data_IF_307275925193
#
_entry.id   IF_307275925193
#
_cell.length_a   1.000
_cell.length_b   1.000
_cell.length_c   1.000
_cell.angle_alpha   90.00
_cell.angle_beta   90.00
_cell.angle_gamma   90.00
#
_symmetry.space_group_name_H-M   'P 1'
#
loop_
_entity.id
_entity.type
_entity.pdbx_description
1 polymer ?
#
# COMPACT_ATOMS: atom_id res chain seq x y z
N UNK A 1 -15.33 -13.69 5.74
CA UNK A 1 -14.62 -14.32 4.65
C UNK A 1 -15.01 -13.83 3.68
N UNK A 2 -15.24 -12.94 3.11
CA UNK A 2 -15.56 -13.06 1.69
C UNK A 2 -15.40 -11.83 0.90
N UNK A 3 -16.19 -10.60 1.89
CA UNK A 3 -16.97 -9.56 1.31
C UNK A 3 -15.64 -8.57 0.91
N UNK A 4 -14.67 -8.61 2.07
CA UNK A 4 -13.14 -7.70 1.67
C UNK A 4 -12.61 -8.18 0.57
N UNK A 5 -12.35 -9.25 0.35
CA UNK A 5 -11.66 -9.51 -0.89
C UNK A 5 -12.25 -9.10 -2.30
N UNK A 6 -13.43 -9.09 -2.61
CA UNK A 6 -14.60 -9.01 -3.38
C UNK A 6 -14.35 -7.22 -3.46
N UNK A 7 -14.58 -6.61 -2.70
CA UNK A 7 -14.01 -5.01 -2.36
C UNK A 7 -12.58 -5.11 -2.68
N UNK A 8 -11.70 -5.64 -2.52
CA UNK A 8 -10.70 -5.35 -2.87
C UNK A 8 -10.34 -5.76 -4.06
N UNK A 9 -10.80 -6.43 -5.17
CA UNK A 9 -10.90 -6.67 -6.70
C UNK A 9 -11.34 -5.48 -6.97
N UNK A 10 -12.38 -5.06 -6.70
CA UNK A 10 -13.49 -3.86 -7.24
C UNK A 10 -12.22 -3.03 -7.18
N UNK A 11 -11.99 -2.07 -6.15
CA UNK A 11 -11.17 -1.42 -5.66
C UNK A 11 -9.89 -1.17 -6.86
N UNK A 12 -8.81 -2.42 -6.95
CA UNK A 12 -8.22 -2.74 -7.70
C UNK A 12 -8.19 -2.25 -9.02
N UNK A 13 -9.33 -2.49 -9.69
CA UNK A 13 -10.21 -2.45 -11.11
C UNK A 13 -10.20 -0.84 -11.14
N UNK A 14 -10.71 -0.20 -9.94
CA UNK A 14 -11.35 1.12 -10.13
C UNK A 14 -10.67 2.39 -9.92
N UNK A 15 -9.66 1.89 -9.20
CA UNK A 15 -8.37 3.15 -8.47
C UNK A 15 -7.82 3.05 -9.90
N UNK A 16 -6.43 2.58 -10.43
CA UNK A 16 -5.71 3.14 -11.62
C UNK A 16 -6.21 3.59 -12.46
N UNK A 17 -7.85 3.11 -13.33
CA UNK A 17 -8.64 3.91 -13.87
C UNK A 17 -9.09 5.64 -13.27
N UNK A 18 -9.01 5.64 -12.36
CA UNK A 18 -8.82 7.17 -11.23
C UNK A 18 -7.46 7.63 -11.39
N UNK A 19 -7.07 7.14 -11.05
CA UNK A 19 -5.82 7.64 -11.10
C UNK A 19 -4.81 7.92 -12.06
N UNK A 20 -5.02 7.34 -13.52
CA UNK A 20 -4.87 7.79 -14.57
C UNK A 20 -5.30 8.90 -15.67
N UNK A 21 -5.94 9.62 -14.82
CA UNK A 21 -6.89 10.59 -15.09
C UNK A 21 -6.27 12.08 -14.89
N UNK A 22 -5.58 11.97 -13.88
CA UNK A 22 -4.81 12.74 -13.38
C UNK A 22 -3.35 12.94 -13.65
N UNK A 23 -2.78 14.28 -13.83
CA UNK A 23 -1.39 14.64 -13.90
C UNK A 23 0.00 14.34 -12.71
N UNK A 24 -1.10 14.36 -11.98
CA UNK A 24 -0.47 13.83 -10.26
C UNK A 24 -1.04 12.83 -9.74
N UNK A 25 -0.21 11.90 -9.40
CA UNK A 25 -0.90 10.57 -8.84
C UNK A 25 -0.81 10.62 -7.22
N UNK A 26 0.16 11.95 -6.45
CA UNK A 26 -0.28 12.27 -5.22
C UNK A 26 -1.25 12.52 -4.24
N UNK A 27 -2.16 12.42 -5.04
CA UNK A 27 -3.66 13.06 -4.84
C UNK A 27 -4.34 11.13 -4.37
N UNK A 28 -4.31 10.59 -5.44
CA UNK A 28 -4.42 9.20 -5.80
C UNK A 28 -3.97 8.16 -4.13
N UNK A 29 -2.58 8.86 -4.48
CA UNK A 29 -1.41 7.94 -3.00
C UNK A 29 -2.08 8.52 -1.83
N UNK A 30 -2.51 9.69 -1.25
CA UNK A 30 -2.88 10.09 -0.14
C UNK A 30 -4.75 9.49 0.05
N UNK A 31 -5.39 9.69 -1.05
CA UNK A 31 -6.74 8.90 -0.99
C UNK A 31 -6.73 7.12 -0.37
N UNK A 32 -5.83 6.55 -1.17
CA UNK A 32 -6.14 4.98 -1.23
C UNK A 32 -5.05 4.32 0.73
N UNK A 33 -3.88 5.12 0.99
CA UNK A 33 -3.10 5.39 2.32
C UNK A 33 -4.30 5.60 2.88
N UNK A 34 -4.37 6.87 3.22
CA UNK A 34 -5.73 6.99 4.44
C UNK A 34 -6.62 6.07 4.57
N UNK A 35 -7.33 5.75 3.32
CA UNK A 35 -8.58 4.74 3.24
C UNK A 35 -8.18 3.21 4.11
N UNK A 36 -6.20 2.70 3.94
CA UNK A 36 -6.05 1.97 4.25
C UNK A 36 -5.95 1.99 5.69
N UNK A 37 -4.88 3.19 6.19
CA UNK A 37 -4.66 3.09 7.57
C UNK A 37 -5.85 4.04 8.16
N UNK A 38 -7.02 4.13 7.70
CA UNK A 38 -8.24 4.25 8.68
C UNK A 38 -8.77 2.92 8.73
N UNK A 39 -9.05 2.20 7.72
CA UNK A 39 -9.43 0.70 7.82
C UNK A 39 -8.54 -0.13 8.86
N UNK A 40 -6.96 0.18 9.20
CA UNK A 40 -6.24 -0.73 9.73
C UNK A 40 -6.34 -0.13 11.03
N UNK A 41 -6.23 1.01 11.73
CA UNK A 41 -6.84 1.81 12.93
C UNK A 41 -8.33 1.28 13.28
N UNK A 42 -9.60 1.89 12.58
CA UNK A 42 -10.89 0.38 12.57
C UNK A 42 -10.56 -0.79 13.14
N UNK A 43 -9.98 -1.46 12.50
CA UNK A 43 -10.30 -3.16 12.89
C UNK A 43 -8.85 -3.26 14.15
N UNK A 44 -8.62 -2.23 14.42
CA UNK A 44 -7.53 -2.35 15.96
C UNK A 44 -8.14 -1.61 17.11
N UNK A 45 -9.06 -0.72 16.56
CA UNK A 45 -9.54 0.08 17.94
C UNK A 45 -11.25 0.06 18.13
N UNK A 46 -11.81 -0.35 16.68
CA UNK A 46 -13.33 -0.28 17.00
C UNK A 46 -14.02 -0.88 17.48
N UNK A 47 -15.10 -1.25 18.19
CA UNK A 47 -16.16 -2.44 18.62
C UNK A 47 -16.03 -3.81 17.57
N UNK A 48 -16.38 -4.57 18.14
CA UNK A 48 -16.40 -6.29 17.25
C UNK A 48 -17.63 -5.68 16.44
N UNK A 49 -18.76 -5.50 16.99
CA UNK A 49 -19.62 -5.06 15.72
C UNK A 49 -19.88 -4.24 14.16
N UNK A 50 -18.50 -3.35 14.58
CA UNK A 50 -18.30 -2.18 13.25
C UNK A 50 -17.31 -2.96 11.96
N UNK A 51 -16.63 -4.23 12.50
CA UNK A 51 -15.65 -4.56 12.43
C UNK A 51 -15.55 -5.38 10.85
N UNK A 52 -16.66 -5.27 10.27
CA UNK A 52 -16.43 -5.76 8.49
C UNK A 52 -16.92 -4.93 8.30
N UNK A 53 -17.43 -3.81 8.67
CA UNK A 53 -17.55 -2.25 7.78
C UNK A 53 -15.40 -1.82 7.93
N UNK A 54 -14.75 -1.82 8.65
CA UNK A 54 -13.70 -1.76 8.93
C UNK A 54 -12.72 -2.12 7.98
N UNK A 55 -13.36 -3.85 8.40
CA UNK A 55 -12.38 -4.55 6.97
C UNK A 55 -12.64 -4.12 5.49
N UNK A 56 -13.62 -4.23 5.05
CA UNK A 56 -14.04 -3.31 3.52
C UNK A 56 -13.44 -2.81 3.27
N UNK A 57 -13.31 -1.32 4.41
CA UNK A 57 -12.45 -0.36 4.25
C UNK A 57 -11.36 -0.72 3.94
N UNK A 58 -10.54 -1.27 4.70
CA UNK A 58 -8.75 -1.66 4.32
C UNK A 58 -9.03 -2.73 3.31
N UNK A 59 -9.79 -3.77 2.55
CA UNK A 59 -9.83 -3.91 1.53
C UNK A 59 -9.74 -3.15 0.45
N UNK A 60 -10.83 -2.21 0.79
CA UNK A 60 -10.59 -1.36 -0.35
C UNK A 60 -9.38 -0.45 -0.72
N UNK A 61 -8.54 -0.27 0.45
CA UNK A 61 -7.33 0.38 0.24
C UNK A 61 -5.99 -0.10 -0.36
N UNK A 62 -6.16 -1.44 0.31
CA UNK A 62 -4.92 -2.30 -0.01
C UNK A 62 -5.19 -2.75 -1.15
N UNK A 63 -6.60 -2.81 -1.97
CA UNK A 63 -6.53 -3.27 -3.17
C UNK A 63 -6.20 -1.86 -4.16
N UNK A 64 -6.52 -0.75 -3.32
CA UNK A 64 -6.20 0.47 -4.45
C UNK A 64 -4.74 0.73 -4.09
N UNK A 65 -4.08 1.03 -3.18
CA UNK A 65 -2.39 0.48 -3.13
C UNK A 65 -2.03 -0.05 -3.97
N UNK A 66 -2.22 -1.11 -4.10
CA UNK A 66 -1.35 -2.36 -4.90
C UNK A 66 -1.38 -2.12 -6.29
N UNK A 67 -2.70 -1.64 -6.62
CA UNK A 67 -2.85 -1.11 -8.38
C UNK A 67 -2.14 -0.43 -8.10
N UNK A 68 -2.20 0.80 -7.51
CA UNK A 68 -2.21 2.02 -7.98
C UNK A 68 -0.06 2.06 -7.95
N UNK A 69 0.35 1.34 -6.82
CA UNK A 69 1.75 0.64 -6.91
C UNK A 69 2.70 0.51 -8.37
N UNK A 70 1.27 -0.56 -8.72
CA UNK A 70 1.87 -1.25 -10.00
C UNK A 70 1.78 -0.29 -11.31
N UNK A 71 0.39 0.61 -11.51
CA UNK A 71 0.77 1.50 -12.41
C UNK A 71 1.54 2.71 -11.99
N UNK A 72 1.82 3.06 -11.18
CA UNK A 72 3.18 3.88 -11.10
C UNK A 72 4.22 3.36 -11.55
N UNK A 73 4.87 1.99 -11.45
CA UNK A 73 6.30 1.27 -12.33
C UNK A 73 6.03 1.20 -13.70
N UNK A 74 4.46 1.03 -14.06
CA UNK A 74 4.33 1.29 -15.33
C UNK A 74 4.56 2.83 -15.97
N UNK A 75 4.05 3.73 -15.47
CA UNK A 75 4.18 5.14 -15.87
C UNK A 75 5.72 5.47 -15.96
N UNK A 76 6.43 4.96 -14.64
CA UNK A 76 7.90 5.06 -14.72
C UNK A 76 8.93 4.97 -15.10
N UNK A 77 8.32 3.58 -16.07
CA UNK A 77 9.53 2.93 -16.58
C UNK A 77 9.27 3.56 -18.16
N UNK A 78 10.70 3.19 -19.06
CA UNK A 78 10.64 3.70 -20.09
C UNK A 78 10.02 2.47 -21.51
N UNK A 79 10.19 0.93 -20.84
CA UNK A 79 10.25 0.16 -21.01
C UNK A 79 9.58 -1.21 -20.62
N UNK A 80 8.98 -2.19 -21.19
CA UNK A 80 8.87 -3.49 -20.25
C UNK A 80 9.58 -4.08 -19.81
N UNK A 81 10.82 -3.84 -19.65
CA UNK A 81 11.84 -4.74 -19.28
C UNK A 81 12.54 -3.93 -17.76
N UNK A 82 12.35 -2.17 -18.05
CA UNK A 82 13.23 -2.00 -16.72
C UNK A 82 11.31 -2.13 -15.69
N UNK A 83 10.14 -1.77 -16.28
CA UNK A 83 8.59 -1.89 -15.50
C UNK A 83 9.07 -4.00 -14.78
N UNK A 84 9.67 -4.60 -15.58
CA UNK A 84 9.53 -5.57 -14.86
C UNK A 84 10.74 -6.23 -13.67
N UNK A 85 11.89 -5.35 -14.08
CA UNK A 85 12.88 -5.58 -13.20
C UNK A 85 12.52 -4.37 -12.10
N UNK A 86 12.04 -3.64 -12.59
CA UNK A 86 11.54 -2.32 -11.37
C UNK A 86 10.67 -2.90 -10.16
N UNK A 87 9.13 -3.84 -11.00
CA UNK A 87 8.52 -4.68 -10.44
C UNK A 87 9.21 -5.79 -9.00
N UNK A 88 10.13 -6.38 -9.61
CA UNK A 88 10.77 -7.63 -9.20
C UNK A 88 11.19 -7.36 -8.11
N UNK A 89 11.92 -5.82 -8.07
CA UNK A 89 13.22 -5.13 -6.75
C UNK A 89 12.30 -5.21 -6.01
N UNK A 90 10.78 -4.11 -6.42
CA UNK A 90 9.79 -3.70 -5.66
C UNK A 90 9.06 -5.18 -4.43
N UNK A 91 8.76 -5.68 -5.37
CA UNK A 91 8.23 -6.62 -4.67
C UNK A 91 9.54 -7.36 -3.68
N UNK A 92 10.70 -7.92 -4.26
CA UNK A 92 11.30 -8.50 -3.70
C UNK A 92 12.19 -7.89 -2.15
N UNK A 93 12.45 -6.35 -2.26
CA UNK A 93 12.63 -5.43 -0.98
C UNK A 93 11.05 -5.51 -0.36
N UNK A 94 10.08 -5.28 -0.61
CA UNK A 94 8.82 -4.96 -0.19
C UNK A 94 8.40 -6.23 1.04
N UNK A 95 8.63 -7.42 0.22
CA UNK A 95 7.95 -8.83 0.91
C UNK A 95 9.16 -9.13 2.11
N UNK A 96 10.91 -9.04 2.09
CA UNK A 96 11.36 -8.84 2.52
C UNK A 96 11.51 -8.40 4.01
N UNK A 97 10.87 -7.01 3.75
CA UNK A 97 10.43 -5.97 4.85
C UNK A 97 9.37 -6.50 5.25
N UNK A 98 8.14 -7.01 4.91
CA UNK A 98 6.90 -7.64 5.67
C UNK A 98 7.42 -8.67 6.18
N UNK A 99 8.10 -9.67 6.00
CA UNK A 99 8.25 -10.75 7.01
C UNK A 99 8.80 -10.62 7.94
N UNK A 100 8.99 -9.59 8.27
CA UNK A 100 10.14 -8.78 9.55
C UNK A 100 8.36 -8.36 10.47
N UNK A 101 7.73 -7.75 9.55
CA UNK A 101 6.23 -7.25 10.17
C UNK A 101 5.58 -7.85 11.66
N UNK A 102 5.20 -9.31 11.64
CA UNK A 102 4.85 -10.07 12.58
C UNK A 102 5.86 -10.28 13.59
N UNK A 103 6.82 -10.25 13.41
CA UNK A 103 7.82 -10.50 14.48
C UNK A 103 7.96 -8.57 15.55
N UNK A 104 8.12 -7.79 14.48
CA UNK A 104 7.42 -6.30 15.13
C UNK A 104 6.92 -6.92 15.92
N UNK A 105 5.61 -7.18 15.41
CA UNK A 105 4.28 -6.93 16.29
C UNK A 105 4.61 -8.12 17.40
N UNK A 106 4.92 -8.70 17.41
CA UNK A 106 5.17 -9.97 18.49
C UNK A 106 6.24 -9.40 19.45
N UNK A 107 7.33 -8.96 19.11
CA UNK A 107 8.09 -8.39 20.29
C UNK A 107 7.78 -6.99 20.87
N UNK A 108 6.41 -6.16 20.42
CA UNK A 108 5.64 -4.86 20.90
C UNK A 108 4.89 -5.51 21.80
N UNK A 109 3.68 -6.51 21.38
CA UNK A 109 3.48 -6.68 22.22
C UNK A 109 3.34 -7.62 23.33
N UNK A 110 4.82 -8.26 23.56
CA UNK A 110 5.11 -9.21 24.61
C UNK A 110 5.48 -7.95 25.63
N UNK A 111 6.34 -7.00 24.78
CA UNK A 111 6.82 -5.43 25.72
C UNK A 111 5.59 -4.87 26.63
N UNK A 112 4.56 -5.05 26.13
CA UNK A 112 3.48 -3.96 25.87
C UNK A 112 2.15 -4.73 26.77
N UNK A 113 2.53 -5.74 27.08
CA UNK A 113 1.23 -6.55 26.63
C UNK A 113 -0.44 -6.59 26.34
N UNK A 114 -0.45 -5.04 25.30
CA UNK A 114 -1.70 -4.81 24.83
C UNK A 114 -1.80 -5.01 23.71
N UNK A 115 -2.61 -5.47 22.67
CA UNK A 115 -2.86 -5.52 21.58
C UNK A 115 -2.84 -3.85 20.51
N UNK A 116 -3.41 -2.61 21.62
CA UNK A 116 -3.88 -1.29 21.28
C UNK A 116 -1.97 -0.84 20.74
N UNK A 117 -0.66 -0.71 21.38
CA UNK A 117 0.34 -0.70 20.85
C UNK A 117 1.01 -0.94 19.69
N UNK A 118 0.16 -1.92 19.01
CA UNK A 118 0.18 -2.32 17.76
C UNK A 118 -0.10 -1.02 16.90
N UNK A 119 -0.55 -0.17 16.81
CA UNK A 119 -1.12 0.90 16.36
C UNK A 119 0.10 1.98 16.23
N UNK A 120 1.00 2.03 16.75
CA UNK A 120 2.60 2.89 16.73
C UNK A 120 3.45 2.08 15.53
N UNK A 121 2.94 0.74 15.08
CA UNK A 121 3.85 0.18 13.85
C UNK A 121 3.38 0.20 12.87
N UNK A 122 1.75 0.94 12.68
CA UNK A 122 0.83 1.32 12.05
C UNK A 122 1.11 2.52 11.31
N UNK A 123 1.19 3.25 11.85
CA UNK A 123 1.55 4.51 12.39
C UNK A 123 2.78 5.10 11.42
N UNK A 124 3.96 4.02 11.62
CA UNK A 124 5.46 4.28 11.39
C UNK A 124 5.13 3.79 10.12
N UNK A 125 4.79 2.49 9.63
CA UNK A 125 4.42 2.18 8.49
C UNK A 125 4.08 2.72 7.00
N UNK A 126 2.78 3.33 7.82
CA UNK A 126 1.84 4.25 6.64
C UNK A 126 2.12 5.33 6.81
N UNK A 127 3.11 6.18 7.70
CA UNK A 127 4.09 7.32 7.05
C UNK A 127 4.93 7.17 6.48
N UNK A 128 5.87 5.96 6.35
CA UNK A 128 6.65 5.98 5.83
C UNK A 128 6.42 5.52 4.36
N UNK A 129 5.13 4.65 4.13
CA UNK A 129 4.31 4.68 2.82
C UNK A 129 3.96 5.72 2.55
N UNK A 130 3.19 6.68 3.12
CA UNK A 130 2.49 7.77 2.57
C UNK A 130 3.96 8.84 1.66
N UNK A 131 5.25 8.83 2.58
CA UNK A 131 6.38 9.84 2.41
C UNK A 131 6.81 8.91 1.25
N UNK A 132 7.11 7.90 1.23
CA UNK A 132 7.34 7.12 -0.04
C UNK A 132 7.04 7.38 -1.16
N UNK A 133 5.58 7.14 -1.52
CA UNK A 133 4.24 7.43 -1.91
C UNK A 133 4.29 8.61 -2.44
N UNK A 134 4.23 9.76 -1.79
CA UNK A 134 4.38 11.14 -2.24
C UNK A 134 6.10 11.48 -3.44
N UNK A 135 7.07 10.70 -3.04
CA UNK A 135 8.10 11.18 -3.60
C UNK A 135 7.84 10.05 -5.29
N UNK A 136 7.49 9.02 -5.24
CA UNK A 136 7.27 8.00 -6.14
C UNK A 136 6.56 8.41 -7.72
N UNK A 137 5.01 9.40 -6.50
CA UNK A 137 4.08 10.25 -7.70
C UNK A 137 4.37 11.45 -7.94
N UNK A 138 5.42 11.88 -7.90
CA UNK A 138 5.98 13.20 -8.79
C UNK A 138 6.33 12.64 -10.37
N UNK A 139 6.20 13.37 -11.43
CA UNK A 139 6.31 12.96 -12.86
C UNK A 139 7.71 12.63 -13.24
N UNK A 140 8.65 12.75 -12.51
CA UNK A 140 9.98 11.95 -12.57
C UNK A 140 10.01 10.92 -13.96
N UNK A 141 11.02 10.59 -14.74
CA UNK A 141 11.28 9.45 -15.18
C UNK A 141 11.82 8.66 -14.85
N UNK A 142 12.14 7.36 -14.09
CA UNK A 142 13.47 6.59 -13.28
C UNK A 142 14.57 6.87 -14.77
N UNK A 143 15.89 7.58 -14.81
CA UNK A 143 17.07 7.29 -15.89
C UNK A 143 17.39 6.44 -15.76
N UNK A 144 17.26 5.20 -15.98
CA UNK A 144 17.70 4.48 -16.10
C UNK A 144 18.13 3.73 -17.33
N UNK A 145 19.32 3.94 -18.20
CA UNK A 145 19.35 3.53 -19.59
C UNK A 145 19.80 1.98 -19.30
N UNK A 146 18.75 1.14 -19.83
CA UNK A 146 18.85 -0.55 -20.16
C UNK A 146 20.27 -0.32 -21.02
N UNK A 147 20.97 -1.13 -20.28
CA UNK A 147 22.44 -1.85 -21.45
C UNK A 147 22.05 -2.69 -22.48
N UNK A 148 22.40 -2.54 -23.66
CA UNK A 148 21.69 -3.53 -24.47
C UNK A 148 22.70 -4.38 -24.23
N UNK A 149 21.58 -5.73 -23.61
CA UNK A 149 21.97 -6.97 -24.30
C UNK A 149 22.25 -7.84 -25.63
#
# INVERSE_FOLDING_TARGET
MSGSIIAQVISALAVPYLATRGKDQRLAIMLVMSLTLTGLFGCLYAPLGGLWGWAILLGVGQGGTFSLALALIVLRSRDSHVAANLSSMAQGVGYTIASTGPFAVGVVHDMTGSWSAIGWIFAVLGLGAIIAGMGAGRALQVQVSSEKV
#
